data_IF_890711023110
#
_entry.id   IF_890711023110
#
_cell.length_a   1.000
_cell.length_b   1.000
_cell.length_c   1.000
_cell.angle_alpha   90.00
_cell.angle_beta   90.00
_cell.angle_gamma   90.00
#
_symmetry.space_group_name_H-M   'P 1'
#
loop_
_entity.id
_entity.type
_entity.pdbx_description
1 polymer ?
#
# COMPACT_ATOMS: atom_id res chain seq x y z
N UNK A 1 -12.96 13.72 12.32
CA UNK A 1 -12.21 12.63 12.13
C UNK A 1 -12.59 11.65 11.04
N UNK A 2 -11.20 11.59 10.20
CA UNK A 2 -11.73 10.82 8.91
C UNK A 2 -11.74 9.75 8.89
N UNK A 3 -12.57 8.93 8.45
CA UNK A 3 -12.72 7.62 8.61
C UNK A 3 -12.13 7.03 7.18
N UNK A 4 -11.02 6.13 7.82
CA UNK A 4 -9.80 5.16 6.68
C UNK A 4 -9.92 3.56 6.82
N UNK A 5 -9.93 3.07 5.23
CA UNK A 5 -9.77 1.75 5.28
C UNK A 5 -8.22 1.79 4.81
N UNK A 6 -7.91 0.03 5.18
CA UNK A 6 -6.67 0.25 4.69
C UNK A 6 -6.27 -0.86 3.94
N UNK A 7 -6.44 -1.25 2.34
CA UNK A 7 -6.27 -2.22 1.61
C UNK A 7 -4.35 -2.29 2.04
N UNK A 8 -4.19 -3.59 1.89
CA UNK A 8 -2.86 -3.78 2.29
C UNK A 8 -2.31 -5.55 2.29
N UNK A 9 -1.07 -5.97 1.96
CA UNK A 9 -0.54 -7.01 2.21
C UNK A 9 0.53 -7.28 3.33
N UNK A 10 0.17 -6.84 4.84
CA UNK A 10 1.29 -6.31 5.38
C UNK A 10 2.58 -7.13 5.42
N UNK A 11 3.23 -6.72 5.28
CA UNK A 11 5.25 -6.72 5.32
C UNK A 11 5.32 -5.55 6.42
N UNK A 12 6.42 -5.47 6.54
CA UNK A 12 7.39 -4.43 7.45
C UNK A 12 7.15 -3.25 7.24
N UNK A 13 7.43 -2.44 5.93
CA UNK A 13 6.48 -1.35 5.89
C UNK A 13 5.41 -0.86 5.67
N UNK A 14 4.34 -1.89 5.61
CA UNK A 14 3.09 -1.77 5.65
C UNK A 14 2.61 -1.43 6.68
N UNK A 15 3.51 -2.47 7.99
CA UNK A 15 2.95 -2.38 9.32
C UNK A 15 3.25 -0.95 10.30
N UNK A 16 4.78 -0.17 9.32
CA UNK A 16 5.12 1.24 9.77
C UNK A 16 3.69 2.08 9.30
N UNK A 17 3.37 2.01 8.27
CA UNK A 17 2.53 3.08 7.36
C UNK A 17 0.71 2.32 8.64
N UNK A 18 0.29 1.42 8.47
CA UNK A 18 -0.46 1.31 9.18
C UNK A 18 -0.46 1.63 10.83
N UNK A 19 0.77 1.43 11.64
CA UNK A 19 1.00 2.04 12.66
C UNK A 19 1.01 3.99 12.75
N UNK A 20 1.33 3.94 11.83
CA UNK A 20 1.39 5.25 11.63
C UNK A 20 -0.13 6.14 11.65
N UNK A 21 -0.94 5.15 10.51
CA UNK A 21 -2.50 5.88 10.43
C UNK A 21 -2.69 5.79 11.58
N UNK A 22 -2.68 4.45 12.87
CA UNK A 22 -3.56 4.43 13.82
C UNK A 22 -3.17 5.14 15.26
N UNK A 23 -2.16 6.18 14.67
CA UNK A 23 -1.73 6.71 15.50
C UNK A 23 -2.42 8.25 15.36
N UNK A 24 -2.79 8.71 14.37
CA UNK A 24 -3.06 9.92 13.75
C UNK A 24 -4.51 10.08 14.41
N UNK A 25 -4.55 11.60 15.19
CA UNK A 25 -5.71 11.96 15.55
C UNK A 25 -6.32 12.39 14.66
N UNK A 26 -6.25 12.96 13.17
CA UNK A 26 -7.11 12.87 12.24
C UNK A 26 -7.80 11.97 11.36
N UNK A 27 -7.37 10.93 11.54
CA UNK A 27 -8.17 9.48 10.71
C UNK A 27 -8.62 8.47 11.74
N UNK A 28 -9.68 7.49 11.53
CA UNK A 28 -9.91 6.65 12.23
C UNK A 28 -9.93 5.34 11.45
N UNK A 29 -8.77 4.69 11.71
CA UNK A 29 -8.82 2.76 10.48
C UNK A 29 -9.89 2.17 11.26
N UNK A 30 -11.05 2.08 10.25
CA UNK A 30 -12.04 1.03 10.74
C UNK A 30 -11.43 -0.24 10.41
N UNK A 31 -11.02 -0.95 9.37
CA UNK A 31 -10.95 -2.07 8.91
C UNK A 31 -9.12 -1.76 7.95
N UNK A 32 -8.76 -3.41 8.00
CA UNK A 32 -7.84 -3.95 6.91
C UNK A 32 -8.30 -4.31 6.30
N UNK A 33 -8.51 -3.99 4.62
CA UNK A 33 -8.71 -5.39 3.73
C UNK A 33 -7.59 -5.91 3.75
N UNK A 34 -7.51 -7.43 3.52
CA UNK A 34 -6.43 -7.67 3.68
C UNK A 34 -5.94 -8.76 2.15
N UNK A 35 -4.69 -8.97 1.41
CA UNK A 35 -4.48 -9.77 0.12
C UNK A 35 -3.03 -10.56 0.48
N UNK A 36 -3.21 -11.49 -0.52
CA UNK A 36 -1.56 -11.76 -0.91
C UNK A 36 -0.57 -11.32 -1.54
N UNK A 37 0.38 -10.98 -1.23
CA UNK A 37 1.51 -9.80 -1.96
C UNK A 37 2.57 -10.15 -1.56
N UNK A 38 3.57 -9.32 -0.48
CA UNK A 38 4.63 -9.44 0.25
C UNK A 38 4.82 -11.06 0.59
N UNK A 39 3.67 -11.83 1.08
CA UNK A 39 3.79 -13.45 1.37
C UNK A 39 2.46 -14.05 1.17
N UNK A 40 2.22 -15.18 1.46
CA UNK A 40 1.35 -15.87 1.60
C UNK A 40 -0.09 -14.88 2.10
N UNK A 41 -1.12 -15.03 1.84
CA UNK A 41 -2.74 -15.03 2.46
C UNK A 41 -2.68 -15.18 3.88
N UNK A 42 -2.13 -16.29 4.31
CA UNK A 42 -2.25 -16.38 5.14
C UNK A 42 -1.11 -15.75 6.73
N UNK A 43 -0.51 -15.43 5.96
CA UNK A 43 0.84 -14.93 6.72
C UNK A 43 0.71 -13.27 6.74
N UNK A 44 0.08 -12.63 5.70
CA UNK A 44 -0.73 -11.63 5.59
C UNK A 44 -1.59 -10.83 6.61
N UNK A 45 -2.90 -12.50 6.47
CA UNK A 45 -3.62 -12.11 7.31
C UNK A 45 -3.66 -12.09 9.15
N UNK A 46 -2.31 -12.95 9.29
CA UNK A 46 -1.82 -13.19 10.64
C UNK A 46 -1.22 -11.87 11.02
N UNK A 47 -0.55 -10.98 10.15
CA UNK A 47 0.26 -9.74 10.42
C UNK A 47 -0.81 -8.62 10.60
N UNK A 48 -1.72 -8.74 10.02
CA UNK A 48 -2.82 -7.72 9.98
C UNK A 48 -3.41 -8.07 11.46
N UNK A 49 -3.67 -8.88 11.78
CA UNK A 49 -4.29 -9.46 13.31
C UNK A 49 -3.32 -9.42 14.14
N UNK A 50 -2.03 -9.31 13.79
CA UNK A 50 -1.29 -9.19 15.53
C UNK A 50 -1.14 -7.37 15.73
N UNK A 51 -0.76 -6.66 14.44
CA UNK A 51 -1.78 -5.33 14.49
C UNK A 51 -2.56 -4.61 14.42
N UNK A 52 -3.42 -5.04 14.67
CA UNK A 52 -5.02 -4.56 15.44
C UNK A 52 -4.97 -5.27 16.81
N UNK A 53 -4.32 -6.68 17.34
CA UNK A 53 -4.04 -6.75 18.73
C UNK A 53 -2.85 -5.54 19.31
N UNK A 54 -2.08 -5.24 18.57
CA UNK A 54 -1.24 -4.22 19.13
C UNK A 54 -1.88 -2.31 19.24
N UNK A 55 -2.62 -2.76 18.41
CA UNK A 55 -3.35 -1.16 18.32
C UNK A 55 -4.51 -1.05 19.66
N UNK A 56 -5.16 -2.28 19.75
CA UNK A 56 -6.14 -2.44 20.91
C UNK A 56 -5.17 -2.55 22.35
N UNK A 57 -4.47 -3.41 22.25
CA UNK A 57 -3.39 -3.13 23.60
C UNK A 57 -2.92 -1.58 24.14
N UNK A 58 -2.96 -0.41 22.93
CA UNK A 58 -2.60 0.90 22.93
C UNK A 58 -3.72 1.93 23.22
N UNK A 59 -5.07 1.13 22.61
CA UNK A 59 -6.42 2.23 22.75
C UNK A 59 -7.38 1.13 22.73
N UNK A 60 -8.18 0.80 23.92
CA UNK A 60 -8.87 -0.42 24.08
C UNK A 60 -10.58 -0.24 23.09
N UNK A 61 -10.39 1.46 23.07
CA UNK A 61 -11.63 1.79 22.79
C UNK A 61 -11.89 1.57 21.13
N UNK A 62 -10.92 1.15 20.66
CA UNK A 62 -10.38 1.27 18.95
C UNK A 62 -10.32 -0.22 18.53
N UNK A 63 -10.86 -0.59 18.17
CA UNK A 63 -10.92 -2.32 17.72
C UNK A 63 -10.85 -1.80 16.24
N UNK A 64 -9.96 -2.76 15.34
CA UNK A 64 -9.41 -2.03 13.75
C UNK A 64 -10.38 -3.74 13.53
N UNK A 65 -10.94 -4.17 12.45
CA UNK A 65 -11.07 -4.97 12.17
C UNK A 65 -10.46 -5.35 10.81
N UNK A 66 -10.74 -7.22 10.57
CA UNK A 66 -9.48 -7.57 9.57
C UNK A 66 -10.20 -8.08 8.72
N UNK A 67 -10.44 -8.49 7.21
CA UNK A 67 -11.05 -8.92 6.36
C UNK A 67 -10.18 -9.52 5.66
N UNK A 68 -10.09 -10.93 5.40
CA UNK A 68 -9.59 -12.04 4.62
C UNK A 68 -9.82 -11.00 3.30
N UNK A 69 -9.15 -11.29 1.87
CA UNK A 69 -9.24 -11.16 0.66
C UNK A 69 -8.74 -12.04 -0.61
N UNK A 70 -8.47 -11.49 -1.51
CA UNK A 70 -7.60 -12.60 -2.58
C UNK A 70 -6.26 -12.59 -2.37
N UNK A 71 -5.98 -14.52 -2.39
CA UNK A 71 -4.74 -14.78 -2.55
C UNK A 71 -3.73 -14.73 -2.84
N UNK A 72 -4.29 -14.26 -4.57
CA UNK A 72 -2.85 -14.09 -5.85
C UNK A 72 -3.90 -13.16 -6.77
N UNK A 73 -3.05 -12.92 -7.69
CA UNK A 73 -3.23 -12.03 -8.86
C UNK A 73 -4.34 -12.84 -9.35
N UNK A 74 -5.38 -11.67 -10.67
CA UNK A 74 -6.29 -12.84 -11.09
C UNK A 74 -5.79 -13.33 -12.77
N UNK A 75 -4.11 -12.77 -12.78
CA UNK A 75 -4.03 -13.51 -13.54
C UNK A 75 -2.42 -14.24 -12.92
N UNK A 76 -2.46 -15.50 -13.64
CA UNK A 76 -0.51 -16.02 -13.58
C UNK A 76 -0.38 -16.20 -12.08
N UNK A 77 1.12 -16.15 -11.81
CA UNK A 77 1.58 -16.64 -10.89
C UNK A 77 2.87 -15.34 -10.18
N UNK A 78 2.27 -14.85 -9.09
CA UNK A 78 2.70 -13.28 -8.56
C UNK A 78 4.42 -13.60 -8.15
N UNK A 79 5.26 -12.86 -8.48
CA UNK A 79 6.36 -12.86 -7.43
C UNK A 79 6.02 -12.34 -5.87
N UNK A 80 6.74 -13.29 -5.13
CA UNK A 80 6.47 -12.67 -3.91
C UNK A 80 7.81 -11.65 -2.98
N UNK A 81 7.63 -10.79 -1.92
CA UNK A 81 8.89 -9.78 -1.28
C UNK A 81 9.53 -11.12 0.42
N UNK A 82 9.88 -11.83 -0.22
CA UNK A 82 9.78 -12.81 1.68
C UNK A 82 11.80 -12.95 1.51
N UNK A 83 11.74 -12.12 0.69
CA UNK A 83 13.59 -11.95 0.61
C UNK A 83 14.11 -10.71 1.26
N UNK A 84 13.18 -9.75 1.48
CA UNK A 84 12.92 -8.27 1.93
C UNK A 84 11.93 -8.38 2.78
N UNK A 85 10.73 -9.23 3.27
CA UNK A 85 10.15 -9.04 4.57
C UNK A 85 10.22 -10.01 5.47
N UNK A 86 10.89 -11.32 4.95
CA UNK A 86 10.96 -12.55 5.45
C UNK A 86 9.63 -13.45 5.13
N UNK A 87 9.73 -14.85 5.73
CA UNK A 87 9.31 -15.72 5.20
C UNK A 87 7.86 -15.75 5.79
N UNK A 88 7.51 -14.76 6.87
CA UNK A 88 6.48 -14.71 7.80
C UNK A 88 6.30 -13.53 7.36
N UNK A 89 6.78 -12.63 6.35
CA UNK A 89 6.27 -11.21 6.11
C UNK A 89 6.55 -10.12 7.45
N UNK A 90 7.16 -10.45 8.27
CA UNK A 90 7.40 -9.76 10.12
C UNK A 90 8.87 -10.08 10.14
N UNK A 91 10.10 -10.30 9.52
CA UNK A 91 11.45 -10.17 9.38
C UNK A 91 11.71 -11.59 10.01
N UNK A 92 10.87 -12.82 10.03
CA UNK A 92 10.91 -14.01 10.67
C UNK A 92 10.98 -13.70 12.18
N UNK A 93 10.90 -12.64 13.27
CA UNK A 93 10.94 -12.47 14.33
C UNK A 93 9.98 -12.73 15.67
N UNK A 94 9.37 -14.09 14.49
CA UNK A 94 8.47 -14.86 15.75
C UNK A 94 7.88 -14.60 16.91
N UNK A 95 7.36 -13.75 16.45
CA UNK A 95 6.06 -13.01 17.14
C UNK A 95 4.30 -14.16 17.46
N UNK A 96 4.05 -13.91 18.73
CA UNK A 96 2.94 -14.21 19.50
C UNK A 96 1.95 -14.78 18.04
N UNK A 97 1.19 -15.97 18.66
CA UNK A 97 0.05 -16.19 17.76
C UNK A 97 -1.20 -14.96 18.03
N UNK A 98 -1.96 -14.29 16.69
CA UNK A 98 -2.82 -13.37 17.59
C UNK A 98 -3.84 -13.36 18.10
N UNK A 99 -4.37 -12.79 19.06
CA UNK A 99 -5.80 -12.64 19.38
C UNK A 99 -7.49 -13.13 18.58
N UNK A 100 -7.04 -11.32 17.81
CA UNK A 100 -7.85 -11.32 17.06
C UNK A 100 -7.74 -11.90 15.84
N UNK A 101 -9.34 -12.15 15.67
CA UNK A 101 -9.61 -13.40 14.04
C UNK A 101 -10.07 -12.63 12.74
N UNK A 102 -10.02 -12.94 11.58
CA UNK A 102 -10.77 -12.53 10.59
C UNK A 102 -11.79 -12.03 10.74
N UNK A 103 -12.21 -10.99 10.55
CA UNK A 103 -14.16 -11.43 10.17
C UNK A 103 -14.03 -12.04 9.28
N UNK A 104 -15.52 -12.93 9.06
CA UNK A 104 -16.02 -13.65 8.05
C UNK A 104 -16.94 -13.43 6.64
N UNK A 105 -16.53 -11.76 5.96
CA UNK A 105 -16.88 -11.06 5.22
C UNK A 105 -15.94 -10.84 4.30
N UNK A 106 -15.54 -11.15 2.71
CA UNK A 106 -14.47 -10.80 2.14
C UNK A 106 -14.38 -9.06 1.79
N UNK A 107 -12.94 -9.57 1.84
CA UNK A 107 -12.41 -7.84 1.92
C UNK A 107 -12.46 -7.06 1.02
N UNK A 108 -13.01 -7.55 -0.28
CA UNK A 108 -13.68 -7.09 -1.53
C UNK A 108 -15.38 -6.17 -1.21
N UNK A 109 -15.67 -7.24 -0.50
CA UNK A 109 -17.60 -6.99 -0.04
C UNK A 109 -17.27 -6.06 1.24
N UNK A 110 -15.96 -6.07 2.04
CA UNK A 110 -15.81 -4.86 3.17
C UNK A 110 -15.59 -3.59 2.56
N UNK A 111 -14.84 -3.39 1.92
CA UNK A 111 -14.54 -2.41 0.85
C UNK A 111 -15.91 -1.69 0.41
N UNK A 112 -16.92 -2.71 0.01
CA UNK A 112 -18.10 -1.82 -0.71
C UNK A 112 -19.20 -1.58 0.49
N UNK A 113 -19.09 -2.32 1.37
CA UNK A 113 -20.09 -1.74 2.91
C UNK A 113 -19.49 -1.14 3.31
N UNK A 114 -18.00 -0.62 3.76
CA UNK A 114 -17.37 0.44 4.13
C UNK A 114 -18.02 2.04 3.12
N UNK A 115 -17.51 1.74 1.91
CA UNK A 115 -18.05 2.80 0.90
C UNK A 115 -19.33 3.19 0.97
N UNK A 116 -20.22 2.60 0.86
CA UNK A 116 -22.06 2.56 1.34
C UNK A 116 -22.49 3.14 2.93
N UNK A 117 -21.45 2.45 4.00
CA UNK A 117 -21.85 3.35 5.08
C UNK A 117 -20.91 4.81 5.27
N UNK A 118 -20.25 5.13 4.78
CA UNK A 118 -19.57 6.68 5.11
C UNK A 118 -19.58 7.36 3.87
N UNK A 119 -20.49 7.17 3.16
CA UNK A 119 -21.37 8.01 2.13
C UNK A 119 -20.48 9.16 1.82
N UNK A 120 -19.25 8.89 0.88
CA UNK A 120 -18.72 9.74 0.18
C UNK A 120 -17.41 10.83 1.00
N UNK A 121 -17.27 10.30 2.35
CA UNK A 121 -16.40 10.54 3.10
C UNK A 121 -14.98 9.50 3.42
N UNK A 122 -15.29 8.45 3.18
CA UNK A 122 -14.57 7.37 3.42
C UNK A 122 -12.97 7.33 2.67
N UNK A 123 -11.64 7.22 3.30
CA UNK A 123 -10.62 7.79 2.40
C UNK A 123 -10.10 6.09 1.82
N UNK A 124 -9.58 5.49 1.08
CA UNK A 124 -9.24 4.38 1.10
C UNK A 124 -7.75 4.59 0.69
N UNK A 125 -6.44 3.90 1.82
CA UNK A 125 -5.43 3.68 1.74
C UNK A 125 -4.87 2.55 1.14
N UNK A 126 -4.27 2.22 -0.12
CA UNK A 126 -4.01 0.70 -0.96
C UNK A 126 -2.44 0.87 -0.71
N UNK A 127 -2.06 -0.20 0.12
CA UNK A 127 -0.71 -0.38 0.23
C UNK A 127 -0.12 -1.69 -0.66
N UNK A 128 -0.59 -2.62 -0.93
CA UNK A 128 -0.84 -3.44 -1.71
C UNK A 128 -1.04 -3.84 -3.39
N UNK A 129 -1.16 -4.50 -3.85
CA UNK A 129 -1.46 -5.16 -5.05
C UNK A 129 -3.01 -4.35 -5.17
N UNK A 130 -3.84 -4.34 -6.33
CA UNK A 130 -5.02 -3.75 -6.67
C UNK A 130 -6.44 -4.69 -6.80
N UNK A 131 -5.68 -6.12 -6.04
CA UNK A 131 -6.71 -6.79 -6.76
C UNK A 131 -8.36 -6.98 -5.66
N UNK A 132 -7.56 -6.38 -4.62
CA UNK A 132 -9.28 -6.58 -3.68
C UNK A 132 -10.12 -5.17 -4.20
N UNK A 133 -9.45 -4.44 -4.53
CA UNK A 133 -9.76 -2.92 -5.00
C UNK A 133 -10.57 -3.11 -6.42
N UNK A 134 -9.31 -3.84 -6.82
CA UNK A 134 -10.14 -4.04 -8.78
C UNK A 134 -11.53 -5.13 -8.15
N UNK A 135 -11.70 -6.14 -7.34
CA UNK A 135 -12.71 -7.04 -7.55
C UNK A 135 -13.74 -6.23 -6.93
N UNK A 136 -13.27 -5.28 -5.60
CA UNK A 136 -15.09 -4.83 -5.18
C UNK A 136 -15.31 -3.41 -6.62
N UNK A 137 -14.44 -3.02 -6.95
CA UNK A 137 -14.66 -1.99 -8.14
C UNK A 137 -15.99 -2.96 -9.11
N UNK A 138 -15.24 -3.92 -9.87
CA UNK A 138 -16.00 -5.13 -10.92
C UNK A 138 -17.51 -5.29 -10.25
N UNK A 139 -17.56 -5.36 -8.47
CA UNK A 139 -18.84 -5.82 -8.01
C UNK A 139 -19.56 -4.59 -7.70
N UNK A 140 -19.38 -3.94 -8.17
CA UNK A 140 -19.82 -2.24 -7.41
C UNK A 140 -19.26 -1.00 -8.20
N UNK A 141 -19.30 -0.50 -9.45
CA UNK A 141 -18.86 0.09 -10.79
C UNK A 141 -19.09 1.69 -9.89
N UNK A 142 -20.12 1.63 -9.26
CA UNK A 142 -20.37 3.38 -8.28
C UNK A 142 -19.41 3.44 -7.44
N UNK A 143 -18.83 2.68 -6.97
CA UNK A 143 -17.47 2.60 -5.81
C UNK A 143 -16.76 3.82 -5.75
N UNK A 144 -15.97 4.54 -6.94
CA UNK A 144 -15.49 5.74 -6.98
C UNK A 144 -16.51 6.55 -6.72
N UNK A 145 -17.17 7.01 -6.50
CA UNK A 145 -18.46 8.01 -6.32
C UNK A 145 -18.63 8.00 -4.92
N UNK A 146 -18.52 6.89 -4.10
CA UNK A 146 -18.47 6.44 -2.81
C UNK A 146 -17.48 6.91 -1.91
N UNK A 147 -16.64 6.84 -2.45
CA UNK A 147 -15.06 7.34 -1.72
C UNK A 147 -14.67 8.49 -2.06
N UNK A 148 -14.45 9.27 -0.75
CA UNK A 148 -13.65 10.28 -0.77
C UNK A 148 -12.69 10.68 -1.53
N UNK A 149 -11.53 9.80 -1.42
CA UNK A 149 -10.24 9.70 -2.30
C UNK A 149 -9.75 8.55 -1.94
N UNK A 150 -9.37 8.01 -3.27
CA UNK A 150 -8.26 6.40 -2.66
C UNK A 150 -6.84 6.54 -3.48
N UNK A 151 -5.94 6.72 -2.27
CA UNK A 151 -4.60 6.76 -2.45
C UNK A 151 -4.24 5.26 -2.67
N UNK A 152 -2.90 5.23 -3.32
CA UNK A 152 -2.30 4.13 -4.08
C UNK A 152 -0.75 4.45 -3.83
N UNK A 153 -0.21 3.27 -3.58
CA UNK A 153 1.21 2.72 -3.16
C UNK A 153 1.69 2.05 -4.03
N UNK A 154 2.00 2.59 -4.92
CA UNK A 154 2.86 1.77 -6.64
C UNK A 154 3.33 2.80 -7.77
N UNK A 155 3.19 1.98 -8.56
CA UNK A 155 4.05 2.28 -10.08
C UNK A 155 5.30 2.65 -10.10
N UNK A 156 6.47 2.53 -10.90
CA UNK A 156 6.97 3.51 -11.50
C UNK A 156 7.17 4.24 -12.50
N UNK A 157 7.08 5.34 -12.40
CA UNK A 157 6.43 5.96 -13.50
C UNK A 157 7.58 6.79 -14.38
N UNK A 158 9.03 6.86 -14.01
CA UNK A 158 9.99 6.94 -15.24
C UNK A 158 11.11 5.57 -15.46
N UNK A 159 10.18 4.30 -15.45
CA UNK A 159 10.57 3.35 -15.64
C UNK A 159 12.04 2.77 -15.03
N UNK A 160 11.77 2.69 -13.85
CA UNK A 160 12.77 2.43 -12.78
C UNK A 160 12.00 1.64 -11.99
N UNK A 161 11.98 0.09 -12.77
CA UNK A 161 11.11 -0.44 -11.11
C UNK A 161 12.04 -1.42 -9.99
N UNK A 162 11.53 -1.52 -9.20
CA UNK A 162 12.15 -2.59 -7.93
C UNK A 162 11.58 -3.88 -7.92
N UNK A 163 11.23 -4.22 -8.79
CA UNK A 163 11.31 -6.06 -8.73
C UNK A 163 11.14 -6.69 -9.89
N UNK A 164 11.11 -5.40 -10.89
CA UNK A 164 11.71 -5.84 -12.60
C UNK A 164 12.54 -4.39 -13.12
N UNK A 165 12.62 -4.64 -13.97
CA UNK A 165 13.57 -3.10 -14.21
C UNK A 165 12.58 -1.93 -14.45
N UNK A 166 11.22 -2.34 -14.75
CA UNK A 166 10.59 -1.41 -15.25
C UNK A 166 9.45 -1.26 -14.83
N UNK A 167 8.92 -2.27 -13.62
CA UNK A 167 7.77 -2.05 -13.15
C UNK A 167 8.10 -2.43 -11.34
N UNK A 168 7.73 -1.64 -10.43
CA UNK A 168 7.30 -1.30 -9.17
C UNK A 168 6.63 -2.27 -9.01
N UNK A 169 6.06 -3.18 -7.36
CA UNK A 169 6.04 -4.86 -6.81
C UNK A 169 4.64 -4.99 -7.48
N UNK A 170 4.12 -3.86 -6.40
CA UNK A 170 2.48 -3.82 -6.38
C UNK A 170 1.95 -3.85 -7.96
N UNK A 171 2.18 -3.25 -8.88
CA UNK A 171 1.83 -3.14 -10.35
C UNK A 171 2.19 -4.42 -10.79
N UNK A 172 3.22 -4.78 -10.54
CA UNK A 172 4.01 -6.20 -11.14
C UNK A 172 3.00 -7.29 -10.34
N UNK A 173 2.54 -7.51 -9.59
CA UNK A 173 1.85 -8.67 -9.19
C UNK A 173 0.84 -8.94 -9.67
N UNK A 174 0.28 -7.42 -10.07
CA UNK A 174 -1.32 -7.76 -10.97
C UNK A 174 -1.47 -6.44 -11.73
N UNK A 175 -0.53 -6.69 -12.64
CA UNK A 175 -1.21 -5.33 -13.59
C UNK A 175 -2.45 -5.31 -14.39
N UNK A 176 -3.46 -6.72 -14.37
CA UNK A 176 -4.91 -6.68 -14.68
C UNK A 176 -5.86 -6.11 -13.80
N UNK A 177 -5.24 -6.49 -12.56
CA UNK A 177 -6.32 -5.31 -11.11
C UNK A 177 -5.81 -3.64 -10.92
N UNK A 178 -4.33 -3.71 -11.34
CA UNK A 178 -3.86 -2.30 -11.02
C UNK A 178 -4.45 -1.34 -12.46
N UNK A 179 -4.44 -2.30 -13.58
CA UNK A 179 -4.91 -1.51 -15.44
C UNK A 179 -6.71 -1.32 -14.95
N UNK A 180 -7.27 -2.24 -14.58
CA UNK A 180 -8.58 -2.13 -13.87
C UNK A 180 -9.17 -0.73 -13.01
N UNK A 181 -8.34 -0.71 -12.17
CA UNK A 181 -8.59 0.23 -11.19
C UNK A 181 -8.10 1.74 -11.79
N UNK A 182 -7.27 2.20 -12.23
CA UNK A 182 -6.54 3.05 -12.64
C UNK A 182 -7.12 3.78 -13.77
N UNK A 183 -8.26 2.76 -14.41
CA UNK A 183 -9.27 3.07 -15.62
C UNK A 183 -9.99 3.40 -15.04
N UNK A 184 -10.93 2.74 -13.96
CA UNK A 184 -12.27 2.64 -13.72
C UNK A 184 -12.03 4.00 -12.48
N UNK A 185 -11.15 4.26 -11.34
CA UNK A 185 -10.66 5.51 -11.06
C UNK A 185 -10.31 6.66 -11.11
N UNK A 186 -11.35 7.84 -11.54
CA UNK A 186 -10.54 8.80 -12.13
C UNK A 186 -10.03 9.91 -11.90
N UNK A 187 -9.91 9.68 -9.99
CA UNK A 187 -9.32 10.60 -9.10
C UNK A 187 -8.30 9.47 -7.98
N UNK A 188 -7.98 8.64 -8.73
CA UNK A 188 -7.25 7.98 -7.68
C UNK A 188 -5.49 8.74 -7.90
N UNK A 189 -5.07 8.68 -6.32
CA UNK A 189 -4.31 9.07 -6.16
C UNK A 189 -2.45 8.58 -5.84
N UNK A 190 -1.54 8.61 -6.93
CA UNK A 190 -0.99 7.51 -7.10
C UNK A 190 0.88 8.16 -6.17
N UNK A 191 0.83 7.32 -5.15
CA UNK A 191 2.87 7.46 -4.36
C UNK A 191 3.41 6.44 -4.69
N UNK A 192 4.32 7.15 -5.80
CA UNK A 192 4.92 6.18 -7.36
C UNK A 192 6.64 6.18 -6.26
N UNK A 193 6.94 5.09 -6.47
CA UNK A 193 8.17 4.84 -6.29
C UNK A 193 9.13 5.67 -6.58
N UNK A 194 9.22 6.27 -7.14
CA UNK A 194 10.38 7.54 -7.58
C UNK A 194 9.92 8.71 -6.42
N UNK A 195 8.82 8.96 -5.73
CA UNK A 195 8.51 9.86 -4.52
C UNK A 195 8.85 9.10 -3.45
N UNK A 196 9.15 7.51 -3.38
CA UNK A 196 9.72 7.06 -2.43
C UNK A 196 11.12 7.08 -2.12
N UNK A 197 12.16 7.22 -3.52
CA UNK A 197 13.48 7.24 -3.81
C UNK A 197 13.87 8.26 -3.20
N UNK A 198 12.58 9.68 -3.68
CA UNK A 198 13.78 10.60 -3.40
C UNK A 198 13.48 11.34 -2.18
N UNK A 199 11.93 10.31 -1.08
CA UNK A 199 11.76 10.79 0.37
C UNK A 199 12.42 9.84 1.15
N UNK A 200 13.15 8.57 0.64
CA UNK A 200 14.07 7.58 1.59
C UNK A 200 15.02 8.51 2.87
N UNK A 201 14.67 8.25 3.78
CA UNK A 201 15.14 8.39 4.87
C UNK A 201 16.37 7.95 4.78
N UNK A 202 17.55 8.01 5.61
CA UNK A 202 18.78 6.99 5.89
C UNK A 202 19.25 6.08 6.42
N UNK A 203 20.05 4.94 6.55
CA UNK A 203 19.77 3.97 7.35
C UNK A 203 19.72 3.70 9.17
N UNK A 204 20.89 5.39 8.98
CA UNK A 204 21.08 5.95 10.44
C UNK A 204 19.55 6.78 10.88
N UNK A 205 19.08 7.56 10.30
CA UNK A 205 17.84 8.18 10.87
C UNK A 205 16.39 7.17 10.96
N UNK A 206 16.47 6.07 9.94
CA UNK A 206 15.69 4.99 10.79
C UNK A 206 16.03 3.98 11.95
N UNK A 207 17.17 3.67 12.30
CA UNK A 207 18.08 3.43 13.67
C UNK A 207 17.56 3.84 14.41
N UNK A 208 17.65 5.43 14.29
CA UNK A 208 17.84 6.24 15.47
C UNK A 208 15.86 6.03 15.94
N UNK A 209 15.23 6.03 14.91
CA UNK A 209 13.44 6.34 14.79
C UNK A 209 13.56 4.45 16.15
N UNK A 210 13.65 3.62 15.30
CA UNK A 210 13.37 2.26 15.43
C UNK A 210 14.42 2.21 17.58
N UNK A 211 15.29 2.96 17.64
CA UNK A 211 15.67 2.97 19.14
C UNK A 211 14.84 3.46 19.94
N UNK A 212 13.73 4.49 19.96
CA UNK A 212 12.10 4.59 20.68
C UNK A 212 12.34 3.72 21.59
N UNK A 213 11.77 4.02 22.67
CA UNK A 213 10.89 3.24 23.60
C UNK A 213 9.94 3.37 23.64
N UNK A 214 8.81 3.57 22.36
CA UNK A 214 7.88 3.59 22.49
C UNK A 214 7.17 1.91 21.63
N UNK A 215 6.41 1.36 22.28
CA UNK A 215 5.66 0.42 21.87
C UNK A 215 5.62 0.03 20.77
N UNK A 216 4.94 1.07 19.84
CA UNK A 216 5.17 0.93 18.37
C UNK A 216 7.18 1.11 17.22
N UNK A 217 7.68 1.22 18.12
CA UNK A 217 9.01 1.24 18.40
C UNK A 217 9.54 -0.11 18.30
N UNK A 218 9.41 -0.35 19.58
CA UNK A 218 10.06 -1.51 19.61
C UNK A 218 9.58 -2.85 19.21
N UNK A 219 8.02 -3.20 18.75
CA UNK A 219 7.67 -3.29 17.04
C UNK A 219 8.08 -3.67 15.79
N UNK A 220 8.31 -2.82 16.07
CA UNK A 220 9.29 -2.30 14.28
C UNK A 220 10.74 -2.42 14.49
N UNK A 221 11.31 -2.45 15.59
CA UNK A 221 12.33 -3.10 15.44
C UNK A 221 12.67 -4.50 15.63
N UNK A 222 11.86 -5.36 16.34
CA UNK A 222 11.50 -6.52 16.22
C UNK A 222 11.79 -7.27 14.61
N UNK A 223 10.41 -6.53 14.11
CA UNK A 223 10.55 -7.03 12.28
C UNK A 223 11.03 -6.93 11.72
N UNK A 224 11.97 -5.25 11.68
CA UNK A 224 12.24 -4.72 10.65
C UNK A 224 14.24 -5.36 10.41
N UNK A 225 14.91 -6.53 11.30
CA UNK A 225 15.75 -6.63 11.27
C UNK A 225 16.52 -7.57 9.85
N UNK A 226 15.19 -8.24 9.26
CA UNK A 226 15.75 -8.99 8.05
C UNK A 226 16.00 -7.83 6.85
N UNK A 227 14.65 -6.94 6.62
CA UNK A 227 14.51 -5.87 6.44
C UNK A 227 15.97 -4.80 5.93
N UNK A 228 16.18 -4.55 7.45
CA UNK A 228 17.65 -3.53 7.34
C UNK A 228 18.70 -4.52 6.94
N UNK A 229 18.93 -6.01 7.33
CA UNK A 229 20.38 -6.72 6.09
C UNK A 229 19.89 -6.84 4.84
N UNK A 230 18.77 -6.90 4.34
CA UNK A 230 18.19 -6.60 2.78
C UNK A 230 18.93 -5.09 2.30
N UNK A 231 18.49 -3.88 3.06
CA UNK A 231 18.88 -2.66 2.56
C UNK A 231 20.38 -2.65 3.19
N UNK A 232 21.46 -3.14 4.22
CA UNK A 232 22.57 -2.80 3.89
C UNK A 232 23.14 -3.68 2.51
N UNK A 233 22.42 -5.17 2.34
CA UNK A 233 23.24 -5.87 1.21
C UNK A 233 23.19 -5.03 -0.29
N UNK A 234 22.40 -4.28 -0.06
CA UNK A 234 22.15 -3.02 -1.38
C UNK A 234 22.22 -1.83 -1.35
N UNK A 235 23.15 -1.40 -0.14
CA UNK A 235 23.23 0.19 -0.33
C UNK A 235 24.26 0.62 -1.06
N UNK A 236 25.04 -0.04 -1.59
CA UNK A 236 26.10 0.33 -2.68
C UNK A 236 25.35 0.30 -4.51
N UNK A 237 24.11 -0.21 -4.48
CA UNK A 237 23.43 -0.13 -5.79
C UNK A 237 22.64 1.75 -5.84
N UNK A 238 23.11 2.13 -6.78
CA UNK A 238 23.03 3.29 -7.62
C UNK A 238 21.47 3.59 -7.22
N UNK A 239 20.75 2.66 -7.09
CA UNK A 239 19.00 3.16 -6.73
C UNK A 239 18.75 3.30 -5.43
N UNK A 240 19.83 3.08 -4.51
CA UNK A 240 19.30 2.74 -3.03
C UNK A 240 19.93 3.83 -2.08
N UNK A 241 21.11 4.03 -2.45
CA UNK A 241 22.05 5.15 -1.91
C UNK A 241 22.03 4.86 -0.42
N UNK A 242 22.37 3.97 -0.13
CA UNK A 242 22.90 4.07 1.31
C UNK A 242 20.94 4.42 1.98
N UNK A 243 20.01 4.23 1.39
CA UNK A 243 18.46 4.98 2.02
C UNK A 243 17.75 3.33 2.33
N UNK A 244 17.05 3.90 3.24
CA UNK A 244 15.70 2.78 3.73
C UNK A 244 14.69 3.09 2.94
N UNK A 245 14.26 2.44 1.97
CA UNK A 245 13.36 3.15 0.95
C UNK A 245 11.56 2.39 2.35
N UNK A 246 11.66 3.62 2.37
CA UNK A 246 9.82 3.07 3.34
C UNK A 246 8.60 3.63 2.07
N UNK A 247 8.56 2.94 1.13
CA UNK A 247 7.19 2.77 0.51
C UNK A 247 5.56 3.52 1.09
N UNK A 248 5.39 2.39 1.79
CA UNK A 248 4.46 2.59 2.51
C UNK A 248 3.87 3.88 3.10
N UNK A 249 4.80 3.78 4.41
CA UNK A 249 4.99 4.74 5.43
C UNK A 249 5.19 6.28 4.25
N UNK A 250 5.13 6.76 3.40
CA UNK A 250 5.16 7.53 2.66
C UNK A 250 4.18 8.22 2.46
N UNK A 251 3.16 6.87 1.75
CA UNK A 251 1.58 6.57 1.00
C UNK A 251 0.83 6.86 2.08
N UNK A 252 0.95 6.42 3.72
CA UNK A 252 0.36 7.17 4.44
C UNK A 252 0.82 8.13 5.26
N UNK A 253 1.98 9.13 5.06
CA UNK A 253 2.30 10.31 4.93
C UNK A 253 1.43 11.47 4.46
N UNK A 254 1.15 10.45 2.86
CA UNK A 254 0.37 11.77 2.19
C UNK A 254 -0.90 11.55 2.74
N UNK A 255 -1.80 10.23 3.19
CA UNK A 255 -3.08 10.24 3.59
C UNK A 255 -3.08 10.93 4.83
N UNK A 256 -2.17 10.99 5.42
CA UNK A 256 -2.51 12.06 6.56
C UNK A 256 -2.36 13.16 6.42
N UNK A 257 -1.40 13.54 6.11
CA UNK A 257 -1.25 15.34 5.66
C UNK A 257 -1.07 15.89 3.81
N UNK A 258 -2.60 15.45 3.47
CA UNK A 258 -2.79 15.70 2.19
C UNK A 258 -2.61 17.04 1.46
N UNK A 259 -2.61 18.21 2.89
CA UNK A 259 -2.17 19.56 2.69
C UNK A 259 -0.82 20.28 2.20
N UNK A 260 0.13 19.22 2.39
CA UNK A 260 1.35 19.19 2.28
C UNK A 260 2.07 18.40 0.92
N UNK A 261 1.19 18.01 0.27
CA UNK A 261 0.94 17.28 -0.80
C UNK A 261 0.81 17.86 -1.65
N UNK A 262 1.66 17.86 -3.01
CA UNK A 262 1.29 18.52 -4.54
C UNK A 262 1.31 17.26 -5.58
N UNK A 263 0.16 17.33 -6.13
CA UNK A 263 0.08 16.06 -7.32
C UNK A 263 -0.10 16.31 -8.54
N UNK A 264 -0.07 16.42 -9.48
CA UNK A 264 0.24 16.24 -11.20
C UNK A 264 -0.73 15.45 -11.76
N UNK A 265 -1.90 15.95 -12.89
CA UNK A 265 -2.29 15.01 -13.25
C UNK A 265 -1.93 14.63 -14.70
N UNK A 266 -2.13 13.27 -14.80
CA UNK A 266 -1.56 12.40 -16.32
C UNK A 266 -2.53 11.46 -16.49
N UNK A 267 -2.69 11.40 -17.90
CA UNK A 267 -3.56 9.62 -18.23
C UNK A 267 -2.00 8.50 -17.66
N UNK A 268 -2.23 7.26 -17.40
CA UNK A 268 -1.74 6.77 -17.05
C UNK A 268 -2.50 5.40 -17.56
N UNK A 269 -1.27 4.25 -18.18
CA UNK A 269 -1.80 2.66 -18.21
C UNK A 269 -0.45 1.98 -17.99
N UNK A 270 -1.22 0.77 -17.69
CA UNK A 270 -0.46 -0.32 -17.44
C UNK A 270 0.33 -1.45 -18.72
N UNK A 271 1.60 -1.67 -18.46
CA UNK A 271 2.13 -2.35 -19.23
C UNK A 271 1.76 -3.75 -19.35
N UNK A 272 0.86 -4.98 -19.87
CA UNK A 272 -0.03 -6.18 -20.09
C UNK A 272 0.75 -7.48 -20.32
N UNK A 273 1.89 -6.89 -21.45
CA UNK A 273 2.62 -8.18 -22.09
C UNK A 273 4.26 -7.86 -22.06
N UNK A 274 4.74 -8.67 -22.36
CA UNK A 274 6.11 -8.49 -23.17
C UNK A 274 7.25 -8.04 -21.21
N UNK A 275 8.36 -7.89 -21.97
CA UNK A 275 9.79 -7.53 -20.99
C UNK A 275 9.19 -6.51 -20.08
N UNK A 276 8.14 -5.45 -20.44
CA UNK A 276 7.90 -4.37 -19.51
C UNK A 276 6.66 -4.39 -18.90
N UNK A 277 5.93 -5.72 -18.96
CA UNK A 277 4.74 -6.24 -18.04
C UNK A 277 4.70 -5.51 -16.61
N UNK A 278 3.48 -4.90 -16.34
CA UNK A 278 3.58 -4.05 -14.51
C UNK A 278 4.15 -2.88 -15.14
N UNK A 279 4.85 -2.73 -15.72
CA UNK A 279 5.23 -0.99 -15.81
C UNK A 279 4.19 -0.31 -16.00
N UNK A 280 4.33 0.83 -15.78
CA UNK A 280 3.18 2.00 -15.14
C UNK A 280 3.89 3.58 -16.51
N UNK A 281 3.15 3.82 -17.17
CA UNK A 281 3.31 4.41 -18.39
C UNK A 281 2.34 5.59 -18.21
N UNK A 282 3.27 6.77 -18.32
CA UNK A 282 2.29 8.24 -18.63
C UNK A 282 2.43 8.76 -19.47
N UNK A 283 1.14 9.21 -19.70
CA UNK A 283 0.82 10.56 -20.83
C UNK A 283 1.50 11.96 -20.40
N UNK A 284 2.84 11.91 -21.15
CA UNK A 284 3.18 13.46 -21.10
C UNK A 284 2.43 14.27 -21.92
N UNK A 285 1.63 14.22 -22.95
CA UNK A 285 1.57 15.07 -23.87
C UNK A 285 0.42 15.95 -23.21
N UNK A 286 0.52 17.16 -23.76
CA UNK A 286 -0.73 18.07 -23.18
C UNK A 286 -1.95 17.89 -23.93
N UNK A 287 -2.23 16.75 -23.04
CA UNK A 287 -3.93 16.24 -23.97
C UNK A 287 -4.64 17.72 -24.24
N UNK A 288 -5.74 17.87 -25.39
CA UNK A 288 -6.81 18.58 -25.71
C UNK A 288 -7.94 17.99 -24.87
N UNK A 289 -8.75 18.13 -24.11
CA UNK A 289 -9.98 17.77 -23.58
C UNK A 289 -10.49 16.83 -24.23
N UNK A 290 -10.79 16.31 -24.97
CA UNK A 290 -10.99 15.51 -26.01
C UNK A 290 -10.42 13.81 -25.71
N UNK A 291 -8.97 13.69 -25.33
CA UNK A 291 -8.52 12.78 -25.40
C UNK A 291 -8.18 12.07 -23.27
N UNK A 292 -8.48 13.56 -22.92
CA UNK A 292 -8.63 13.09 -21.33
C UNK A 292 -9.91 12.21 -21.00
N UNK A 293 -10.82 11.92 -21.91
CA UNK A 293 -11.95 11.43 -22.01
C UNK A 293 -11.58 9.74 -22.15
N UNK A 294 -10.82 9.75 -22.54
CA UNK A 294 -10.39 8.42 -23.59
C UNK A 294 -9.47 7.69 -22.13
N UNK A 295 -8.89 8.63 -21.58
CA UNK A 295 -7.74 7.79 -20.48
C UNK A 295 -8.08 8.40 -19.03
N UNK A 296 -8.32 8.23 -18.00
CA UNK A 296 -8.43 8.64 -16.77
C UNK A 296 -7.40 9.33 -16.32
N UNK A 297 -7.54 10.54 -15.67
CA UNK A 297 -5.87 11.38 -15.51
C UNK A 297 -6.56 10.81 -14.03
N UNK A 298 -4.64 10.58 -13.88
CA UNK A 298 -4.04 10.44 -12.64
C UNK A 298 -3.40 11.47 -11.96
N UNK A 299 -3.15 11.43 -10.38
CA UNK A 299 -2.81 12.41 -10.45
C UNK A 299 -1.17 11.91 -9.06
N UNK A 300 -0.40 12.93 -9.47
CA UNK A 300 1.14 12.42 -8.55
C UNK A 300 1.63 13.29 -8.18
N UNK A 301 2.46 12.92 -7.12
CA UNK A 301 3.24 13.85 -6.12
C UNK A 301 4.43 14.08 -6.51
N UNK A 302 4.84 15.50 -6.04
CA UNK A 302 6.00 15.69 -5.64
C UNK A 302 5.83 17.13 -4.38
N UNK A 303 6.46 15.91 -3.33
CA UNK A 303 6.85 16.87 -2.29
C UNK A 303 7.78 18.10 -2.48
#
# INVERSE_FOLDING_TARGET
VRPFLIDTDPGVDDALAILMCLAAPEIQVHALTVLGGNVSLHDTVRNACVLADHAHAQKPAHAVKVYAGVARPFIGAAPDAAFVHGADGFGDAGLPAPKTQPELLHAALAIIDAANRFGGTLEILALGPLTNIALALALDPTLPSKVKRLIIMGGAVTGKGNITAFAEFNIAVDPESAQSVLTGWPNAELVDWEATLNHAPSIAETESWLASSSANAQLMHAISRKTLAFHLSVADVTLYNSAWTWADPLAAYVAIHPERCRFKRYGVEVVMQGAARGATMLDHRKTDLQLARKYPSLTFMRL
#
